data_IF_505655842949
#
_entry.id   IF_505655842949
#
_cell.length_a   1.000
_cell.length_b   1.000
_cell.length_c   1.000
_cell.angle_alpha   90.00
_cell.angle_beta   90.00
_cell.angle_gamma   90.00
#
_symmetry.space_group_name_H-M   'P 1'
#
loop_
_entity.id
_entity.type
_entity.pdbx_description
1 polymer ?
#
# COMPACT_ATOMS: atom_id res chain seq x y z
N UNK A 1 6.60 -29.07 3.16
CA UNK A 1 5.41 -27.69 3.30
C UNK A 1 6.38 -26.77 2.41
N UNK A 2 5.52 -26.21 1.37
CA UNK A 2 6.09 -25.23 0.92
C UNK A 2 6.30 -23.78 1.55
N UNK A 3 6.94 -22.71 1.34
CA UNK A 3 7.52 -21.50 1.97
C UNK A 3 7.55 -20.95 1.63
N UNK A 4 6.70 -19.87 1.86
CA UNK A 4 6.95 -18.15 1.19
C UNK A 4 7.38 -17.36 2.33
N UNK A 5 8.31 -16.63 1.68
CA UNK A 5 8.90 -15.42 2.56
C UNK A 5 8.92 -14.07 1.89
N UNK A 6 8.12 -13.16 2.85
CA UNK A 6 7.70 -11.69 2.31
C UNK A 6 8.60 -10.50 3.14
N UNK A 7 9.35 -10.05 2.49
CA UNK A 7 10.50 -9.24 3.07
C UNK A 7 9.68 -7.47 2.26
N UNK A 8 8.95 -6.94 3.45
CA UNK A 8 8.42 -5.39 2.99
C UNK A 8 9.17 -4.70 3.95
N UNK A 9 8.58 -3.57 2.83
CA UNK A 9 9.73 -2.42 3.80
C UNK A 9 8.05 -1.41 4.45
N UNK A 10 7.53 -0.73 3.97
CA UNK A 10 6.26 0.13 4.74
C UNK A 10 5.09 -0.40 3.95
N UNK A 11 4.08 -0.66 4.50
CA UNK A 11 3.02 -1.02 4.13
C UNK A 11 1.58 -2.16 4.59
N UNK A 12 0.93 -1.57 5.35
CA UNK A 12 -0.60 -2.44 5.15
C UNK A 12 -1.11 -3.44 4.64
N UNK A 13 -0.44 -3.10 3.27
CA UNK A 13 -1.16 -3.25 2.17
C UNK A 13 -0.41 -5.03 1.93
N UNK A 14 0.95 -5.38 2.24
CA UNK A 14 1.87 -6.44 2.22
C UNK A 14 0.72 -7.82 3.01
N UNK A 15 0.09 -7.45 4.23
CA UNK A 15 -0.43 -7.95 5.03
C UNK A 15 -1.79 -9.11 4.34
N UNK A 16 -2.34 -7.90 3.36
CA UNK A 16 -3.20 -8.83 2.57
C UNK A 16 -2.98 -9.86 1.24
N UNK A 17 -1.86 -9.82 0.41
CA UNK A 17 -0.83 -10.64 0.40
C UNK A 17 -0.21 -11.69 1.21
N UNK A 18 0.37 -11.19 2.36
CA UNK A 18 0.74 -12.81 3.36
C UNK A 18 -0.12 -13.16 3.33
N UNK A 19 -1.33 -13.22 3.93
CA UNK A 19 -2.59 -13.56 4.02
C UNK A 19 -3.20 -14.92 2.71
N UNK A 20 -2.96 -14.02 1.79
CA UNK A 20 -3.40 -15.19 0.36
C UNK A 20 -2.46 -15.95 -0.10
N UNK A 21 -1.35 -15.79 0.35
CA UNK A 21 -0.13 -16.43 0.04
C UNK A 21 -0.26 -17.79 1.13
N UNK A 22 -0.62 -17.56 1.97
CA UNK A 22 -0.91 -18.78 3.00
C UNK A 22 -1.53 -20.03 3.01
N UNK A 23 -2.64 -19.57 1.96
CA UNK A 23 -3.44 -20.60 1.43
C UNK A 23 -2.72 -21.46 1.31
N UNK A 24 -1.66 -21.13 0.06
CA UNK A 24 -0.87 -22.19 -0.71
C UNK A 24 0.55 -22.64 0.18
N UNK A 25 0.91 -22.35 1.17
CA UNK A 25 1.99 -22.25 1.81
C UNK A 25 2.31 -21.26 3.23
N UNK A 26 2.91 -21.90 4.24
CA UNK A 26 3.48 -21.61 5.15
C UNK A 26 3.92 -19.88 4.86
N UNK A 27 3.50 -18.35 5.36
CA UNK A 27 4.47 -17.54 4.54
C UNK A 27 4.81 -17.33 6.23
N UNK A 28 5.87 -16.43 6.19
CA UNK A 28 6.77 -15.71 6.91
C UNK A 28 6.51 -14.35 5.91
N UNK A 29 6.14 -12.90 6.92
CA UNK A 29 5.90 -11.59 6.31
C UNK A 29 6.50 -10.92 7.64
N UNK A 30 7.79 -10.48 7.10
CA UNK A 30 9.08 -9.18 7.66
C UNK A 30 8.80 -7.80 7.37
N UNK A 31 8.29 -7.31 7.96
CA UNK A 31 8.03 -5.71 7.62
C UNK A 31 9.37 -4.88 8.44
N UNK A 32 10.03 -4.51 7.11
CA UNK A 32 11.43 -3.46 7.75
C UNK A 32 11.11 -2.40 7.15
N UNK A 33 11.08 -1.28 8.27
CA UNK A 33 10.56 0.10 8.28
C UNK A 33 10.88 1.09 9.36
N UNK A 34 10.41 2.24 9.81
CA UNK A 34 10.36 2.68 10.83
C UNK A 34 9.65 1.67 11.99
N UNK A 35 8.46 1.10 11.85
CA UNK A 35 7.80 0.17 13.17
C UNK A 35 8.21 -1.02 11.75
N UNK A 36 9.14 -1.98 12.69
CA UNK A 36 9.56 -3.06 12.35
C UNK A 36 8.55 -4.41 12.90
N UNK A 37 8.57 -5.02 12.14
CA UNK A 37 7.09 -6.05 12.26
C UNK A 37 7.11 -7.56 12.04
N UNK A 38 6.91 -8.56 12.39
CA UNK A 38 6.90 -10.23 11.96
C UNK A 38 5.46 -10.98 12.19
N UNK A 39 5.07 -11.72 11.04
CA UNK A 39 4.09 -12.45 11.33
C UNK A 39 4.45 -13.64 10.94
N UNK A 40 3.95 -14.76 11.23
CA UNK A 40 3.34 -16.19 10.74
C UNK A 40 2.16 -16.28 10.11
N UNK A 41 1.54 -16.85 8.70
CA UNK A 41 0.28 -16.96 8.42
C UNK A 41 0.80 -19.09 8.15
N UNK A 42 -0.66 -18.98 8.42
CA UNK A 42 -1.19 -20.44 7.27
C UNK A 42 -2.68 -20.74 7.40
N UNK A 43 -2.76 -21.75 6.30
CA UNK A 43 -4.19 -21.54 5.31
C UNK A 43 -4.78 -20.31 5.64
N UNK A 44 -4.31 -18.76 5.73
CA UNK A 44 -5.35 -17.49 5.85
C UNK A 44 -5.18 -16.87 6.72
N UNK A 45 -4.98 -17.80 7.93
CA UNK A 45 -4.58 -17.53 9.66
C UNK A 45 -3.35 -16.95 10.35
N UNK A 46 -3.06 -15.69 10.54
CA UNK A 46 -2.51 -14.92 11.23
C UNK A 46 -2.34 -16.40 12.71
N UNK A 47 -0.90 -16.77 12.52
CA UNK A 47 -0.73 -17.78 13.59
C UNK A 47 0.64 -17.09 14.25
N UNK A 48 1.22 -16.46 14.05
CA UNK A 48 1.95 -15.13 14.97
C UNK A 48 2.17 -13.90 14.41
N UNK A 49 2.27 -13.58 15.90
CA UNK A 49 2.75 -11.64 15.46
C UNK A 49 3.49 -11.47 16.78
N UNK A 50 4.48 -11.17 15.96
CA UNK A 50 5.65 -10.30 16.60
C UNK A 50 5.39 -8.97 17.57
N UNK A 51 6.17 -8.75 18.24
CA UNK A 51 6.25 -7.24 18.93
C UNK A 51 6.16 -5.88 17.85
N UNK A 52 5.92 -5.00 17.52
CA UNK A 52 6.13 -3.91 16.86
C UNK A 52 7.64 -3.48 17.72
N UNK A 53 8.45 -3.18 16.82
CA UNK A 53 9.37 -2.97 17.04
C UNK A 53 9.75 -1.30 16.53
N UNK A 54 9.86 -0.29 17.50
CA UNK A 54 9.45 1.21 16.77
C UNK A 54 10.96 1.70 17.00
N UNK A 55 11.73 1.95 15.39
CA UNK A 55 12.47 2.33 15.32
C UNK A 55 12.98 3.63 15.17
N UNK A 56 13.45 4.29 16.27
CA UNK A 56 13.49 6.00 16.24
C UNK A 56 14.79 6.50 15.50
N UNK A 57 15.33 5.84 14.18
CA UNK A 57 15.99 6.45 13.36
C UNK A 57 15.12 7.68 12.83
N UNK A 58 16.07 8.92 12.47
CA UNK A 58 15.70 10.38 11.57
C UNK A 58 15.41 9.94 10.41
N UNK A 59 14.74 10.47 9.56
CA UNK A 59 14.10 10.10 8.04
C UNK A 59 15.49 10.06 7.56
N UNK A 60 16.15 11.04 7.49
CA UNK A 60 18.07 10.71 6.90
C UNK A 60 18.77 9.84 7.34
N UNK A 61 18.27 8.73 8.29
CA UNK A 61 18.98 7.41 8.87
C UNK A 61 18.41 6.47 7.95
N UNK A 62 17.10 6.53 7.78
CA UNK A 62 16.52 5.52 7.34
C UNK A 62 16.76 5.82 5.92
N UNK A 63 16.63 6.54 4.97
CA UNK A 63 17.42 6.40 3.54
C UNK A 63 18.53 6.42 3.70
N UNK A 64 19.61 6.63 4.58
CA UNK A 64 21.12 6.25 4.25
C UNK A 64 20.80 4.43 4.49
N UNK A 65 19.80 4.40 5.55
CA UNK A 65 20.05 2.81 6.04
C UNK A 65 19.39 1.73 4.66
N UNK A 66 18.62 2.19 3.90
CA UNK A 66 18.12 1.24 2.62
C UNK A 66 19.11 1.09 1.93
N UNK A 67 20.35 1.74 1.84
CA UNK A 67 21.68 1.17 1.25
C UNK A 67 22.28 -0.17 1.27
N UNK A 68 23.16 -0.73 1.69
CA UNK A 68 23.88 -1.85 1.93
C UNK A 68 23.51 -2.94 3.17
N UNK A 69 23.63 -1.71 4.27
CA UNK A 69 23.50 -2.01 5.25
C UNK A 69 21.61 -2.80 5.68
N UNK A 70 20.72 -1.91 5.09
CA UNK A 70 19.32 -2.11 4.61
C UNK A 70 19.21 -3.96 3.84
N UNK A 71 20.24 -4.19 2.74
CA UNK A 71 20.30 -5.91 3.23
C UNK A 71 20.82 -6.61 3.78
N UNK A 72 21.85 -5.87 4.51
CA UNK A 72 22.39 -7.05 5.45
C UNK A 72 21.54 -7.44 6.64
N UNK A 73 20.64 -6.53 6.67
CA UNK A 73 20.21 -6.69 7.66
C UNK A 73 18.32 -7.71 7.47
N UNK A 74 18.09 -7.39 6.21
CA UNK A 74 16.90 -8.45 5.51
C UNK A 74 17.72 -9.76 5.36
N UNK A 75 18.56 -9.74 5.02
CA UNK A 75 19.36 -11.63 4.99
C UNK A 75 19.51 -12.04 6.50
N UNK A 76 19.78 -10.90 7.62
CA UNK A 76 20.20 -11.44 9.17
C UNK A 76 18.72 -12.29 9.37
N UNK A 77 17.52 -11.07 8.63
CA UNK A 77 16.04 -11.38 9.43
C UNK A 77 16.02 -12.70 8.89
N UNK A 78 16.12 -12.76 7.64
CA UNK A 78 15.48 -14.15 6.80
C UNK A 78 16.28 -15.25 7.50
N UNK A 79 17.66 -15.53 8.07
CA UNK A 79 17.78 -16.23 8.76
C UNK A 79 17.40 -17.01 9.77
N UNK A 80 17.01 -15.62 10.99
CA UNK A 80 16.81 -16.07 12.20
C UNK A 80 15.29 -16.61 12.07
N UNK A 81 14.32 -16.04 11.02
CA UNK A 81 12.89 -16.74 10.89
C UNK A 81 12.82 -17.70 10.01
N UNK A 82 13.72 -18.32 9.10
CA UNK A 82 13.31 -19.63 8.41
C UNK A 82 14.34 -20.46 9.28
N UNK A 83 15.31 -19.99 10.50
CA UNK A 83 16.06 -20.98 10.93
C UNK A 83 17.25 -21.36 10.03
N UNK A 84 17.62 -20.44 8.69
CA UNK A 84 18.28 -21.37 7.91
C UNK A 84 18.00 -21.83 6.54
N UNK A 85 16.67 -22.05 6.94
CA UNK A 85 15.64 -23.55 6.06
C UNK A 85 15.94 -22.97 4.33
N UNK A 86 15.61 -23.44 3.55
CA UNK A 86 15.28 -22.89 2.18
C UNK A 86 13.71 -22.86 2.28
N UNK A 87 13.63 -21.46 1.37
CA UNK A 87 11.94 -20.76 1.01
C UNK A 87 12.36 -21.63 -0.28
N UNK A 88 10.79 -21.40 -0.84
CA UNK A 88 10.30 -21.86 -2.24
C UNK A 88 10.35 -20.45 -3.18
N UNK A 89 9.63 -19.51 -2.22
CA UNK A 89 9.33 -18.01 -3.09
C UNK A 89 9.95 -16.85 -2.01
N UNK A 90 10.64 -15.80 -2.30
CA UNK A 90 11.04 -15.12 -1.47
C UNK A 90 9.77 -13.71 -2.33
N UNK A 91 8.81 -13.52 -1.87
CA UNK A 91 8.15 -11.76 -2.54
C UNK A 91 9.29 -10.61 -1.64
N UNK A 92 9.48 -9.30 -2.31
CA UNK A 92 9.74 -8.48 -1.77
C UNK A 92 9.15 -7.28 -1.98
N UNK A 93 9.17 -6.13 -1.26
CA UNK A 93 8.99 -4.70 -1.93
C UNK A 93 9.99 -3.73 -1.70
N UNK A 94 10.36 -2.62 -2.57
CA UNK A 94 11.65 -2.22 -2.83
C UNK A 94 12.67 -3.28 -3.32
N UNK A 95 13.70 -2.00 -4.00
CA UNK A 95 14.82 -2.50 -4.47
C UNK A 95 15.78 -2.94 -3.54
N UNK A 96 15.94 -2.59 -2.07
CA UNK A 96 16.74 -3.08 -1.20
C UNK A 96 16.29 -5.02 -0.51
N UNK A 97 15.31 -4.61 -0.33
CA UNK A 97 14.24 -6.23 -0.05
C UNK A 97 14.48 -6.80 -1.27
N UNK A 98 14.22 -6.21 -2.52
CA UNK A 98 14.63 -7.44 -3.69
C UNK A 98 16.37 -7.73 -3.92
N UNK A 99 17.00 -6.69 -3.51
CA UNK A 99 18.35 -7.53 -3.69
C UNK A 99 19.11 -8.42 -2.61
N UNK A 100 18.12 -7.79 -1.34
CA UNK A 100 18.55 -9.57 -0.93
C UNK A 100 17.75 -10.38 -1.27
N UNK A 101 16.98 -10.45 -1.39
CA UNK A 101 16.06 -11.68 -1.79
C UNK A 101 16.84 -12.44 -3.30
N UNK A 102 17.76 -11.54 -4.18
CA UNK A 102 18.56 -11.91 -5.18
C UNK A 102 19.86 -12.79 -4.70
N UNK A 103 20.05 -11.86 -3.55
CA UNK A 103 21.19 -12.86 -2.93
C UNK A 103 20.93 -13.76 -2.57
N UNK A 104 19.66 -13.85 -1.80
CA UNK A 104 19.79 -15.33 -1.34
C UNK A 104 19.28 -16.65 -2.46
N UNK A 105 19.07 -15.71 -3.54
CA UNK A 105 18.69 -17.08 -4.66
C UNK A 105 19.87 -17.32 -5.19
N UNK A 106 20.96 -16.34 -5.23
CA UNK A 106 22.44 -16.62 -5.40
C UNK A 106 23.07 -17.73 -5.05
N UNK A 107 23.00 -17.23 -3.26
CA UNK A 107 23.50 -18.75 -2.43
C UNK A 107 22.59 -19.47 -2.77
N UNK A 108 21.79 -20.55 -3.38
CA UNK A 108 20.98 -20.92 -2.88
C UNK A 108 19.34 -21.58 -1.97
N UNK A 109 19.60 -20.21 -0.87
CA UNK A 109 18.45 -20.21 0.00
C UNK A 109 17.32 -20.14 -0.69
N UNK A 110 16.49 -19.41 -1.47
CA UNK A 110 15.25 -19.69 -2.34
C UNK A 110 15.40 -19.81 -3.79
N UNK A 111 14.21 -20.47 -4.38
CA UNK A 111 14.09 -21.03 -5.57
C UNK A 111 13.79 -19.52 -6.23
N UNK A 112 12.97 -18.85 -6.08
CA UNK A 112 12.21 -17.77 -6.95
C UNK A 112 11.72 -16.28 -6.05
N UNK A 113 12.36 -15.08 -6.79
CA UNK A 113 12.39 -13.55 -6.48
C UNK A 113 11.45 -13.11 -6.95
N UNK A 114 10.65 -12.46 -6.69
CA UNK A 114 9.50 -11.40 -6.78
C UNK A 114 9.04 -10.14 -6.67
N UNK A 115 9.71 -9.43 -7.17
CA UNK A 115 9.89 -7.67 -6.88
C UNK A 115 8.48 -6.86 -7.08
N UNK A 116 8.54 -6.57 -5.79
CA UNK A 116 6.85 -6.16 -6.05
C UNK A 116 7.04 -4.36 -5.70
N UNK A 117 6.81 -3.27 -6.55
CA UNK A 117 6.91 -2.28 -6.92
C UNK A 117 5.48 -1.47 -6.93
N UNK A 118 5.33 -1.19 -5.13
CA UNK A 118 3.87 -0.32 -4.82
C UNK A 118 4.03 0.98 -4.73
N UNK A 119 5.62 1.70 -5.59
CA UNK A 119 5.42 3.30 -5.42
C UNK A 119 6.51 3.38 -6.36
N UNK A 120 6.36 4.49 -7.46
CA UNK A 120 7.07 4.91 -7.94
C UNK A 120 7.26 6.60 -7.79
N UNK A 121 8.13 6.90 -7.82
CA UNK A 121 8.79 8.58 -7.38
C UNK A 121 9.39 8.88 -8.57
N UNK A 122 8.65 9.74 -9.58
CA UNK A 122 8.66 10.32 -10.49
C UNK A 122 10.10 11.61 -10.60
N UNK A 123 10.89 11.32 -11.33
CA UNK A 123 12.36 12.20 -10.80
C UNK A 123 11.97 14.13 -10.85
N UNK A 124 10.87 14.55 -10.02
CA UNK A 124 10.66 15.88 -10.11
C UNK A 124 11.29 16.45 -9.17
N UNK A 125 11.28 17.83 -8.62
CA UNK A 125 11.30 18.35 -7.53
C UNK A 125 12.96 18.81 -7.68
N UNK A 126 13.15 19.26 -6.59
CA UNK A 126 14.65 19.49 -6.50
C UNK A 126 15.94 19.01 -6.88
N UNK A 127 16.94 19.41 -7.44
CA UNK A 127 18.30 18.75 -8.26
C UNK A 127 18.51 17.50 -7.79
N UNK A 128 19.25 17.67 -6.28
CA UNK A 128 19.27 16.27 -5.54
C UNK A 128 18.22 15.52 -5.05
N UNK A 129 17.31 15.72 -5.25
CA UNK A 129 16.13 14.67 -5.12
C UNK A 129 15.68 14.15 -6.69
N UNK A 130 15.73 14.85 -7.66
CA UNK A 130 15.67 14.63 -8.50
C UNK A 130 17.02 13.18 -9.14
N UNK A 131 17.99 13.49 -8.83
CA UNK A 131 19.20 12.36 -8.75
C UNK A 131 18.93 10.91 -8.01
N UNK A 132 18.78 11.42 -6.60
CA UNK A 132 18.14 10.37 -5.95
C UNK A 132 17.03 9.63 -6.72
N UNK A 133 15.88 10.13 -7.17
CA UNK A 133 14.78 9.23 -7.88
C UNK A 133 15.67 8.60 -8.85
N UNK A 134 16.24 9.34 -9.98
CA UNK A 134 16.49 8.97 -10.72
C UNK A 134 17.43 7.14 -10.53
N UNK A 135 18.66 7.42 -9.73
CA UNK A 135 19.17 6.07 -8.95
C UNK A 135 18.81 5.20 -8.26
N UNK A 136 17.25 5.55 -7.48
CA UNK A 136 16.55 4.68 -6.70
C UNK A 136 15.83 4.02 -8.36
N UNK A 137 14.99 4.38 -9.24
CA UNK A 137 14.75 4.30 -10.68
C UNK A 137 15.55 2.99 -11.21
N UNK A 138 16.84 3.12 -11.29
CA UNK A 138 17.97 2.55 -11.90
C UNK A 138 18.15 1.39 -11.03
N UNK A 139 18.33 1.43 -9.89
CA UNK A 139 18.34 0.02 -8.88
C UNK A 139 17.15 -0.77 -8.75
N UNK A 140 16.20 -0.29 -8.78
CA UNK A 140 14.69 -0.77 -8.85
C UNK A 140 14.31 -1.46 -10.42
N UNK A 141 14.58 -0.75 -11.37
CA UNK A 141 14.87 -1.51 -12.89
C UNK A 141 15.51 -2.70 -12.68
N UNK A 142 16.85 -2.70 -12.38
CA UNK A 142 17.69 -3.59 -12.10
C UNK A 142 17.47 -4.84 -11.35
N UNK A 143 16.98 -4.48 -10.27
CA UNK A 143 16.39 -5.83 -9.75
C UNK A 143 15.20 -6.46 -10.15
N UNK A 144 14.46 -5.75 -10.55
CA UNK A 144 12.89 -5.74 -11.19
C UNK A 144 13.24 -7.02 -12.43
N UNK A 145 14.50 -6.80 -12.91
CA UNK A 145 15.03 -7.16 -14.30
C UNK A 145 15.47 -8.44 -14.34
N UNK A 146 16.20 -8.71 -12.77
CA UNK A 146 16.48 -9.84 -12.40
C UNK A 146 16.06 -10.83 -11.78
N UNK A 147 14.77 -10.48 -11.55
CA UNK A 147 13.69 -11.32 -10.49
C UNK A 147 13.23 -12.37 -11.48
N UNK A 148 12.40 -13.31 -11.03
CA UNK A 148 11.76 -14.46 -11.26
C UNK A 148 10.21 -13.53 -11.93
N UNK A 149 10.01 -12.68 -11.32
CA UNK A 149 8.64 -12.25 -11.40
C UNK A 149 8.63 -10.58 -11.13
N UNK A 150 8.30 -9.34 -11.98
CA UNK A 150 8.09 -8.21 -11.10
C UNK A 150 6.43 -7.77 -11.33
N UNK A 151 6.22 -7.05 -10.23
CA UNK A 151 4.62 -6.89 -9.59
C UNK A 151 4.30 -5.43 -9.50
N UNK A 152 3.62 -4.63 -9.91
CA UNK A 152 3.29 -3.54 -9.84
C UNK A 152 1.97 -3.04 -9.73
N UNK A 153 1.24 -2.43 -8.10
CA UNK A 153 0.69 -2.13 -7.88
C UNK A 153 -0.69 -1.32 -8.93
N UNK A 154 0.26 -0.67 -9.65
CA UNK A 154 -0.16 0.01 -10.74
C UNK A 154 0.31 -0.08 -12.31
N UNK A 155 -0.66 -0.43 -13.88
CA UNK A 155 0.00 -0.53 -14.85
C UNK A 155 0.86 0.90 -15.28
N UNK A 156 0.56 1.86 -14.64
CA UNK A 156 1.23 3.32 -15.11
C UNK A 156 2.92 3.11 -14.35
N UNK A 157 3.13 2.06 -13.58
CA UNK A 157 4.63 2.14 -12.89
C UNK A 157 5.61 1.95 -14.10
N UNK A 158 6.48 1.97 -14.51
CA UNK A 158 7.34 1.92 -15.62
C UNK A 158 8.62 0.74 -15.24
N UNK A 159 8.78 1.07 -13.98
CA UNK A 159 9.87 0.18 -13.62
C UNK A 159 10.37 -1.50 -14.09
N UNK A 160 9.05 -1.66 -13.39
CA UNK A 160 8.65 -3.53 -13.96
C UNK A 160 8.43 -3.90 -15.13
N UNK A 161 8.43 -3.13 -16.47
CA UNK A 161 7.74 -3.50 -17.45
C UNK A 161 8.99 -4.18 -18.21
N UNK A 162 10.50 -4.04 -17.75
CA UNK A 162 11.68 -4.15 -18.02
C UNK A 162 11.69 -5.93 -17.63
N UNK A 163 10.89 -6.29 -16.75
CA UNK A 163 11.11 -7.85 -16.90
C UNK A 163 9.81 -8.31 -17.64
N UNK A 164 10.26 -9.35 -18.41
CA UNK A 164 9.17 -10.29 -19.21
C UNK A 164 7.97 -10.71 -18.33
N UNK A 165 8.28 -10.91 -17.37
CA UNK A 165 7.37 -11.79 -16.68
C UNK A 165 6.52 -10.70 -15.57
N UNK A 166 6.29 -9.25 -16.62
CA UNK A 166 5.28 -8.12 -15.02
C UNK A 166 3.77 -8.59 -15.23
N UNK A 167 3.34 -8.13 -13.85
CA UNK A 167 2.18 -8.13 -13.99
C UNK A 167 1.70 -6.82 -12.73
N UNK A 168 0.44 -6.59 -12.81
CA UNK A 168 -0.03 -5.67 -12.10
C UNK A 168 -0.98 -6.08 -10.98
N UNK A 169 -0.38 -6.24 -9.84
CA UNK A 169 -0.85 -6.73 -8.25
C UNK A 169 -1.96 -6.13 -7.96
N UNK A 170 -3.20 -6.80 -7.84
CA UNK A 170 -4.36 -6.15 -7.41
C UNK A 170 -3.86 -6.12 -5.69
N UNK A 171 -4.61 -4.78 -5.10
CA UNK A 171 -4.52 -4.99 -3.80
C UNK A 171 -5.74 -5.13 -3.20
N UNK A 172 -5.69 -6.08 -2.12
CA UNK A 172 -7.50 -6.18 -1.05
C UNK A 172 -7.64 -5.23 -0.83
N UNK A 173 -9.12 -5.52 -0.49
CA UNK A 173 -9.62 -4.33 0.37
C UNK A 173 -10.18 -5.53 1.05
N UNK A 174 -9.82 -5.26 2.24
CA UNK A 174 -10.46 -5.44 3.65
C UNK A 174 -11.75 -5.20 3.83
N UNK A 175 -12.20 -5.79 5.18
CA UNK A 175 -13.63 -5.91 5.46
C UNK A 175 -13.35 -5.94 7.15
N UNK A 176 -13.16 -4.43 6.90
CA UNK A 176 -13.27 -3.83 8.61
C UNK A 176 -14.15 -3.10 9.49
N UNK A 177 -15.60 -3.05 8.60
CA UNK A 177 -16.66 -1.83 8.81
C UNK A 177 -16.72 -3.00 10.11
N UNK A 178 -17.04 -1.79 11.18
CA UNK A 178 -18.23 -2.02 12.40
C UNK A 178 -19.59 -2.29 11.64
N UNK A 179 -21.00 -2.53 12.45
CA UNK A 179 -21.91 -2.09 12.13
C UNK A 179 -22.16 -0.74 12.83
N UNK A 180 -22.46 0.13 12.45
CA UNK A 180 -22.93 1.37 12.67
C UNK A 180 -24.25 1.78 12.68
N UNK A 181 -24.15 2.82 13.78
CA UNK A 181 -25.54 3.78 13.27
C UNK A 181 -25.97 5.55 13.80
N UNK A 182 -26.20 6.02 12.81
CA UNK A 182 -25.94 7.28 12.60
C UNK A 182 -24.12 7.80 12.09
N UNK A 183 -23.84 7.72 10.44
CA UNK A 183 -22.66 8.27 10.07
C UNK A 183 -22.99 10.00 9.86
N UNK A 184 -22.13 10.38 10.73
CA UNK A 184 -22.68 12.26 10.84
C UNK A 184 -20.57 12.99 9.87
N UNK A 185 -19.83 12.31 10.71
CA UNK A 185 -18.77 12.72 10.19
C UNK A 185 -17.53 12.76 9.06
N UNK A 186 -16.68 13.23 9.33
CA UNK A 186 -15.77 13.38 7.47
C UNK A 186 -14.83 12.37 8.38
N UNK A 187 -13.68 11.47 7.34
CA UNK A 187 -12.34 10.89 7.61
C UNK A 187 -11.58 11.31 6.26
N UNK A 188 -10.25 11.41 7.36
CA UNK A 188 -9.38 11.85 6.51
C UNK A 188 -8.13 10.64 7.07
N UNK A 189 -7.32 10.04 6.18
CA UNK A 189 -6.33 9.08 6.32
C UNK A 189 -4.99 9.13 5.38
N UNK A 190 -3.57 9.10 6.28
CA UNK A 190 -2.85 9.48 5.02
C UNK A 190 -1.65 10.35 6.12
N UNK A 191 -0.46 10.59 5.17
CA UNK A 191 0.27 11.68 5.56
C UNK A 191 -0.14 12.97 4.92
N UNK A 192 -0.87 14.18 5.45
CA UNK A 192 -1.07 15.51 4.83
C UNK A 192 0.01 16.27 4.09
N UNK A 193 -0.36 16.58 2.93
CA UNK A 193 0.83 17.14 2.45
C UNK A 193 0.48 18.50 1.54
N UNK A 194 1.25 19.22 0.92
CA UNK A 194 0.74 19.94 0.13
C UNK A 194 -0.96 19.57 -0.76
N UNK A 195 -0.29 18.68 -1.77
CA UNK A 195 -0.72 18.41 -2.91
C UNK A 195 -2.46 17.61 -2.16
N UNK A 196 -2.27 17.11 -0.93
CA UNK A 196 -3.24 16.64 -0.75
C UNK A 196 -4.50 17.60 -0.44
N UNK A 197 -4.43 18.43 -0.69
CA UNK A 197 -5.73 19.64 -0.37
C UNK A 197 -6.62 19.20 0.86
N UNK A 198 -6.18 18.79 2.10
CA UNK A 198 -6.89 19.13 3.63
C UNK A 198 -7.05 20.35 3.53
N UNK A 199 -6.92 21.68 3.60
CA UNK A 199 -7.08 22.96 3.77
C UNK A 199 -8.36 23.21 2.96
N UNK A 200 -8.68 22.39 1.71
CA UNK A 200 -9.95 22.82 1.14
C UNK A 200 -10.71 22.17 1.86
N UNK A 201 -11.06 20.64 2.42
CA UNK A 201 -11.48 20.46 3.57
C UNK A 201 -11.61 20.67 4.63
N UNK A 202 -10.82 21.51 5.44
CA UNK A 202 -10.84 22.59 6.79
C UNK A 202 -12.22 23.39 6.24
N UNK A 203 -11.97 23.75 5.08
CA UNK A 203 -12.83 25.00 4.78
C UNK A 203 -14.28 24.69 4.60
N UNK A 204 -14.54 23.36 3.55
CA UNK A 204 -16.06 22.78 4.08
C UNK A 204 -16.26 22.43 4.65
N UNK A 205 -15.65 21.62 6.02
CA UNK A 205 -16.64 21.49 7.10
C UNK A 205 -16.53 22.38 8.09
N UNK A 206 -15.69 23.68 8.12
CA UNK A 206 -16.24 24.75 8.61
C UNK A 206 -17.43 25.23 8.13
N UNK A 207 -17.49 25.92 7.05
CA UNK A 207 -18.88 26.03 6.51
C UNK A 207 -20.04 25.07 6.59
N UNK A 208 -20.14 23.74 6.68
CA UNK A 208 -20.95 23.28 7.13
C UNK A 208 -20.99 22.58 8.51
N UNK A 209 -21.02 22.70 9.28
CA UNK A 209 -20.23 22.52 10.49
C UNK A 209 -20.15 21.19 10.88
N UNK A 210 -19.31 20.15 9.97
CA UNK A 210 -18.83 18.63 9.64
C UNK A 210 -17.80 18.92 10.81
N UNK A 211 -18.13 17.73 11.59
CA UNK A 211 -16.65 16.74 12.36
C UNK A 211 -15.55 16.16 11.67
N UNK A 212 -14.45 16.43 11.83
CA UNK A 212 -13.50 15.92 10.64
C UNK A 212 -12.75 15.20 11.76
N UNK A 213 -12.15 13.85 11.28
CA UNK A 213 -11.47 13.27 11.72
C UNK A 213 -10.19 12.96 11.11
N UNK A 214 -9.58 13.22 11.72
CA UNK A 214 -7.71 13.28 11.03
C UNK A 214 -6.62 12.23 11.32
N UNK A 215 -6.29 11.26 10.76
CA UNK A 215 -5.37 10.21 11.20
C UNK A 215 -3.88 10.53 10.08
N UNK A 216 -2.63 10.51 10.70
CA UNK A 216 -2.12 10.72 10.32
C UNK A 216 -1.17 12.28 10.61
N UNK A 217 0.01 12.30 10.26
CA UNK A 217 0.81 13.51 11.03
C UNK A 217 2.04 14.10 10.09
N UNK A 218 2.21 15.28 10.03
CA UNK A 218 3.24 16.09 8.86
C UNK A 218 3.56 17.43 9.45
N UNK A 219 4.96 17.75 8.95
CA UNK A 219 5.39 19.22 9.13
C UNK A 219 4.12 20.35 8.25
N UNK A 220 3.33 19.93 7.37
CA UNK A 220 2.67 20.48 6.54
C UNK A 220 1.85 20.37 6.78
N UNK A 221 1.39 19.41 8.04
CA UNK A 221 -0.32 19.15 8.97
C UNK A 221 -0.05 20.27 10.00
N UNK A 222 0.87 20.08 10.92
CA UNK A 222 1.18 21.04 11.73
C UNK A 222 1.46 22.74 11.63
N UNK A 223 1.79 23.40 10.61
CA UNK A 223 1.59 24.47 9.76
C UNK A 223 0.68 25.02 9.60
N UNK A 224 -0.70 24.27 9.03
CA UNK A 224 -2.22 24.33 9.19
C UNK A 224 -3.14 23.66 9.84
N UNK A 225 -2.59 23.41 11.12
CA UNK A 225 -3.30 22.75 12.43
C UNK A 225 -4.05 23.98 12.73
N UNK A 226 -3.71 25.32 12.71
CA UNK A 226 -4.68 26.45 13.24
C UNK A 226 -5.68 26.67 11.95
N UNK A 227 -5.87 26.33 10.47
CA UNK A 227 -6.65 26.38 9.97
C UNK A 227 -7.91 25.57 10.24
N UNK A 228 -7.98 24.70 11.11
CA UNK A 228 -8.84 23.38 11.09
C UNK A 228 -10.10 24.15 11.88
N UNK A 229 -11.43 23.21 11.34
CA UNK A 229 -12.48 23.71 12.29
C UNK A 229 -12.50 23.60 13.36
N UNK A 230 -12.83 23.80 14.59
CA UNK A 230 -13.29 23.52 15.80
C UNK A 230 -13.50 22.10 16.50
N UNK A 231 -14.46 21.41 15.41
CA UNK A 231 -14.87 20.36 15.73
C UNK A 231 -13.48 19.07 15.15
N UNK A 232 -12.34 19.40 14.61
CA UNK A 232 -11.42 18.74 13.99
C UNK A 232 -10.88 17.73 14.88
N UNK A 233 -10.90 16.35 15.07
CA UNK A 233 -10.13 15.59 15.94
C UNK A 233 -8.90 15.17 15.11
N UNK A 234 -7.76 15.42 15.66
CA UNK A 234 -6.65 14.64 15.32
C UNK A 234 -5.95 13.83 15.95
N UNK A 235 -5.94 12.16 15.68
CA UNK A 235 -5.62 11.16 15.99
C UNK A 235 -4.16 11.04 15.72
N UNK A 236 -3.36 11.93 15.59
CA UNK A 236 -1.72 11.29 14.91
C UNK A 236 -1.66 9.97 14.24
N UNK A 237 -0.68 9.10 14.00
CA UNK A 237 -0.19 7.93 13.46
C UNK A 237 -0.57 7.18 14.20
N UNK A 238 -1.07 6.36 13.81
CA UNK A 238 -1.58 4.93 14.25
C UNK A 238 -1.77 3.71 13.33
N UNK A 239 -1.33 2.47 14.02
CA UNK A 239 -1.58 1.45 12.91
C UNK A 239 -2.37 0.20 13.27
N UNK A 240 -3.16 0.96 14.42
CA UNK A 240 -3.95 0.16 15.11
C UNK A 240 -5.51 0.49 13.99
N UNK A 241 -5.81 -0.94 13.36
CA UNK A 241 -6.72 -0.83 12.84
C UNK A 241 -8.66 -1.00 13.34
N UNK A 242 -8.19 -1.35 14.67
CA UNK A 242 -9.54 -1.64 15.20
C UNK A 242 -9.57 0.23 15.67
N UNK A 243 -8.82 0.60 16.27
CA UNK A 243 -9.20 2.19 16.26
C UNK A 243 -9.69 3.05 15.27
N UNK A 244 -8.82 2.33 13.58
CA UNK A 244 -9.07 3.78 13.15
C UNK A 244 -10.53 3.30 12.25
N UNK A 245 -10.67 1.79 12.52
CA UNK A 245 -12.29 1.30 12.17
C UNK A 245 -13.51 1.51 13.32
N UNK A 246 -12.85 1.90 14.35
CA UNK A 246 -14.58 2.69 15.10
C UNK A 246 -14.17 4.15 14.86
N UNK A 247 -13.39 4.70 14.77
CA UNK A 247 -13.58 6.15 14.35
C UNK A 247 -14.23 6.35 13.14
N UNK A 248 -13.67 5.08 11.90
CA UNK A 248 -14.10 5.27 10.38
C UNK A 248 -15.58 4.98 10.30
N UNK A 249 -16.04 4.14 11.39
CA UNK A 249 -17.42 3.83 11.53
C UNK A 249 -18.44 4.83 11.33
N UNK A 250 -18.25 5.99 11.89
CA UNK A 250 -18.95 7.51 12.36
C UNK A 250 -18.71 8.07 11.38
N UNK A 251 -17.98 8.40 9.80
CA UNK A 251 -17.61 8.63 9.04
C UNK A 251 -18.61 8.37 7.89
N UNK A 252 -19.24 9.48 7.31
CA UNK A 252 -20.46 9.11 6.50
C UNK A 252 -19.17 9.46 4.75
N UNK A 253 -18.04 10.01 4.73
CA UNK A 253 -17.43 10.06 3.73
C UNK A 253 -15.66 10.35 3.93
N UNK A 254 -15.00 9.80 3.21
CA UNK A 254 -13.61 9.96 2.88
C UNK A 254 -13.02 10.83 2.26
N UNK A 255 -11.67 11.32 2.66
CA UNK A 255 -11.33 12.39 1.53
C UNK A 255 -10.05 11.77 0.82
N UNK A 256 -9.95 12.03 -0.56
CA UNK A 256 -8.60 11.28 -0.87
C UNK A 256 -8.01 12.00 -2.55
N UNK A 257 -8.64 13.60 -2.23
CA UNK A 257 -8.16 14.48 -3.12
C UNK A 257 -7.01 15.09 -3.36
N UNK A 258 -6.10 15.50 -4.08
CA UNK A 258 -5.00 15.69 -4.36
C UNK A 258 -5.18 17.16 -5.74
N UNK A 259 -4.22 17.93 -5.49
CA UNK A 259 -4.17 19.19 -6.22
C UNK A 259 -3.26 18.66 -7.68
N UNK A 260 -2.60 18.70 -7.52
CA UNK A 260 -1.40 17.54 -8.92
C UNK A 260 -2.10 16.24 -9.60
N UNK A 261 -3.12 16.33 -10.68
CA UNK A 261 -3.52 15.73 -11.22
C UNK A 261 -2.67 15.51 -12.30
N UNK A 262 -1.91 15.90 -12.73
CA UNK A 262 -0.60 15.74 -14.01
C UNK A 262 -0.01 14.32 -13.93
N UNK A 263 0.10 13.98 -15.08
CA UNK A 263 0.87 12.61 -15.28
C UNK A 263 2.23 12.24 -14.79
N UNK A 264 2.89 13.55 -14.57
CA UNK A 264 3.70 13.46 -13.89
C UNK A 264 3.83 13.50 -11.85
N UNK A 265 2.78 13.80 -11.98
CA UNK A 265 2.46 13.61 -10.05
C UNK A 265 2.86 11.95 -9.68
N UNK A 266 2.89 12.08 -8.46
CA UNK A 266 3.50 10.71 -7.28
C UNK A 266 1.71 10.02 -7.61
N UNK A 267 0.84 10.63 -7.19
CA UNK A 267 -0.43 10.23 -7.46
C UNK A 267 -1.07 9.53 -8.61
N UNK A 268 -0.54 9.84 -9.46
CA UNK A 268 -0.49 9.44 -10.60
C UNK A 268 0.03 7.66 -10.77
N UNK A 269 0.87 7.55 -10.59
CA UNK A 269 1.38 6.56 -10.34
C UNK A 269 0.91 5.06 -9.35
N UNK A 270 0.39 5.87 -8.51
CA UNK A 270 0.22 4.59 -6.88
C UNK A 270 -1.37 4.23 -6.85
N UNK A 271 -1.50 3.58 -6.37
CA UNK A 271 -3.03 2.91 -5.85
C UNK A 271 -3.05 3.93 -5.08
N UNK A 272 -4.45 4.68 -4.54
CA UNK A 272 -4.60 5.35 -3.17
C UNK A 272 -5.04 4.71 -2.04
N UNK A 273 -3.96 4.24 -0.99
CA UNK A 273 -4.84 3.11 -0.13
C UNK A 273 -5.15 4.13 0.49
N UNK A 274 -5.21 5.04 1.18
CA UNK A 274 -6.62 5.49 2.03
C UNK A 274 -7.38 4.94 1.25
N UNK A 275 -8.01 5.34 -0.06
CA UNK A 275 -9.06 4.70 -0.86
C UNK A 275 -9.04 2.96 -0.18
N UNK A 276 -8.46 2.14 -0.36
CA UNK A 276 -8.86 1.15 0.41
C UNK A 276 -9.07 0.78 1.56
N UNK A 277 -8.25 1.55 2.63
CA UNK A 277 -8.44 1.73 4.08
C UNK A 277 -10.17 2.12 3.87
N UNK A 278 -10.68 3.27 3.35
CA UNK A 278 -11.82 3.76 3.41
C UNK A 278 -13.09 2.82 3.16
N UNK A 279 -13.21 1.92 1.96
CA UNK A 279 -13.62 1.13 1.79
C UNK A 279 -13.64 -0.48 2.59
N UNK A 280 -12.52 -0.23 3.19
CA UNK A 280 -12.67 -1.72 4.05
C UNK A 280 -13.25 -1.19 5.44
N UNK A 281 -13.64 -0.13 5.39
CA UNK A 281 -14.58 0.20 6.46
C UNK A 281 -15.78 1.00 6.51
N UNK A 282 -16.00 0.50 4.95
CA UNK A 282 -17.61 0.95 4.48
C UNK A 282 -17.83 2.63 4.00
N UNK A 283 -16.83 3.29 3.53
CA UNK A 283 -16.75 4.71 3.72
C UNK A 283 -16.38 5.48 2.43
N UNK A 284 -17.28 5.63 1.40
CA UNK A 284 -17.00 6.28 0.08
C UNK A 284 -16.17 7.32 0.27
N UNK A 285 -15.63 7.56 -0.44
CA UNK A 285 -14.50 8.64 -0.91
C UNK A 285 -14.75 9.62 -2.13
N UNK A 286 -14.42 10.92 -1.59
CA UNK A 286 -14.34 11.88 -2.31
C UNK A 286 -12.65 11.47 -2.91
N UNK A 287 -12.34 11.67 -4.42
CA UNK A 287 -10.87 11.45 -5.05
C UNK A 287 -11.13 12.68 -6.48
N UNK A 288 -9.96 12.80 -6.67
CA UNK A 288 -9.42 13.36 -8.14
C UNK A 288 -8.99 12.53 -8.70
N UNK A 289 -8.92 12.41 -10.51
CA UNK A 289 -8.49 11.70 -11.88
C UNK A 289 -7.18 11.45 -11.02
N UNK A 290 -6.49 10.76 -10.41
CA UNK A 290 -4.97 10.66 -10.67
C UNK A 290 -4.69 9.27 -11.14
N UNK A 291 -4.85 8.44 -10.03
CA UNK A 291 -4.75 6.76 -10.29
C UNK A 291 -5.29 6.17 -11.56
N UNK A 292 -5.01 5.06 -11.91
CA UNK A 292 -5.96 4.25 -12.41
C UNK A 292 -6.89 3.71 -11.64
N UNK A 293 -7.08 3.60 -10.19
CA UNK A 293 -7.73 3.07 -9.80
C UNK A 293 -9.16 3.91 -9.41
N UNK A 294 -9.06 5.19 -9.78
CA UNK A 294 -9.80 6.31 -9.89
C UNK A 294 -11.12 5.93 -10.16
N UNK A 295 -11.09 5.25 -11.88
CA UNK A 295 -11.44 4.78 -13.02
C UNK A 295 -12.63 3.71 -12.66
N UNK A 296 -12.01 2.97 -11.31
CA UNK A 296 -12.98 1.68 -10.64
C UNK A 296 -13.93 2.57 -9.76
N UNK A 297 -13.24 3.36 -8.83
CA UNK A 297 -14.58 3.90 -7.87
C UNK A 297 -15.65 4.95 -8.96
N UNK A 298 -15.04 5.48 -9.97
CA UNK A 298 -16.79 5.89 -10.70
C UNK A 298 -16.79 5.27 -11.27
N UNK A 299 -17.04 4.34 -12.08
CA UNK A 299 -17.72 3.14 -12.69
C UNK A 299 -18.54 2.53 -11.49
N UNK A 300 -18.08 2.16 -10.39
CA UNK A 300 -18.64 1.54 -9.06
C UNK A 300 -19.84 2.11 -8.56
N UNK A 301 -19.61 3.39 -8.29
CA UNK A 301 -20.32 3.71 -7.88
C UNK A 301 -20.03 3.83 -6.28
N UNK A 302 -18.60 3.58 -5.91
CA UNK A 302 -18.28 3.23 -4.94
C UNK A 302 -17.64 4.98 -3.94
N UNK A 303 -17.64 6.25 -4.86
CA UNK A 303 -17.56 7.38 -4.28
C UNK A 303 -17.41 8.50 -5.75
N UNK A 304 -16.88 9.42 -5.30
CA UNK A 304 -16.91 10.68 -6.52
C UNK A 304 -15.44 10.97 -6.63
N UNK A 305 -15.24 10.76 -7.92
CA UNK A 305 -14.42 11.48 -8.80
C UNK A 305 -14.35 12.70 -9.47
N UNK A 306 -13.61 14.11 -8.80
CA UNK A 306 -14.14 15.35 -8.91
C UNK A 306 -12.78 16.02 -9.31
N UNK A 307 -12.63 17.38 -10.22
CA UNK A 307 -11.47 18.40 -10.51
C UNK A 307 -11.67 18.64 -8.51
N UNK A 308 -10.00 18.92 -8.41
CA UNK A 308 -9.67 19.74 -6.96
C UNK A 308 -9.92 21.23 -6.89
N UNK A 309 -11.33 21.28 -7.12
CA UNK A 309 -11.79 22.72 -6.71
C UNK A 309 -13.35 22.67 -5.84
N UNK A 310 -13.30 23.62 -4.89
CA UNK A 310 -14.08 23.53 -3.54
C UNK A 310 -15.46 23.29 -4.15
N UNK A 311 -15.74 23.89 -5.37
CA UNK A 311 -17.32 23.62 -5.00
C UNK A 311 -18.19 22.40 -5.81
N UNK A 312 -17.00 21.40 -6.63
CA UNK A 312 -16.96 20.02 -6.83
C UNK A 312 -17.23 19.18 -5.80
N UNK A 313 -15.69 19.57 -5.28
CA UNK A 313 -16.05 18.64 -3.34
C UNK A 313 -16.73 18.62 -2.91
N UNK A 314 -16.70 19.71 -2.12
CA UNK A 314 -18.42 20.37 -1.36
C UNK A 314 -19.77 19.43 -1.68
N UNK A 315 -19.75 20.14 -2.99
CA UNK A 315 -21.15 19.02 -3.93
C UNK A 315 -21.08 17.76 -3.81
N UNK A 316 -19.47 16.94 -4.11
CA UNK A 316 -19.94 15.96 -3.66
C UNK A 316 -19.73 15.39 -2.30
N UNK A 317 -19.08 16.14 -1.23
CA UNK A 317 -19.22 15.38 -0.07
C UNK A 317 -20.65 15.27 0.58
N UNK A 318 -21.78 16.22 0.03
CA UNK A 318 -23.00 16.42 0.78
C UNK A 318 -24.28 15.78 0.03
N UNK A 319 -23.40 15.08 -1.38
CA UNK A 319 -24.71 14.13 -2.00
C UNK A 319 -24.16 12.88 -1.51
N UNK A 320 -23.07 12.26 -1.19
CA UNK A 320 -22.01 11.41 -0.36
C UNK A 320 -23.31 11.00 0.64
N UNK A 321 -23.59 12.64 1.42
CA UNK A 321 -24.03 12.64 2.55
C UNK A 321 -25.86 12.09 2.77
N UNK A 322 -26.75 12.63 1.45
CA UNK A 322 -27.78 12.41 1.24
C UNK A 322 -28.42 10.91 0.75
N UNK A 323 -26.88 10.36 0.19
CA UNK A 323 -27.25 8.79 -0.40
C UNK A 323 -26.18 8.34 -0.43
N UNK A 324 -25.90 8.03 1.22
CA UNK A 324 -24.59 6.90 2.00
C UNK A 324 -25.21 5.68 1.84
N UNK A 325 -26.52 5.13 1.42
CA UNK A 325 -26.76 3.95 1.47
C UNK A 325 -26.48 3.62 0.29
N UNK A 326 -26.55 4.17 -0.72
CA UNK A 326 -26.45 3.85 -2.00
C UNK A 326 -24.88 3.70 -1.98
N UNK A 327 -24.16 4.71 -2.42
CA UNK A 327 -22.36 4.25 -1.84
C UNK A 327 -21.95 3.32 -1.50
N UNK A 328 -22.48 3.02 0.04
CA UNK A 328 -22.54 1.79 0.80
C UNK A 328 -22.77 0.55 0.20
N UNK A 329 -24.05 0.66 -0.67
CA UNK A 329 -24.27 -0.55 -1.08
C UNK A 329 -23.39 -1.07 -2.26
N UNK A 330 -22.80 -0.03 -3.18
CA UNK A 330 -21.62 -0.08 -4.13
C UNK A 330 -20.98 -0.44 -4.33
N UNK A 331 -19.81 0.16 -2.44
CA UNK A 331 -18.82 -0.20 -1.93
C UNK A 331 -18.87 -1.68 -1.79
N UNK A 332 -19.99 -2.55 -1.07
CA UNK A 332 -19.95 -3.75 -0.67
C UNK A 332 -19.85 -4.50 -2.22
N UNK A 333 -20.72 -4.22 -3.04
CA UNK A 333 -20.52 -4.56 -4.53
C UNK A 333 -18.99 -4.41 -4.97
N UNK A 334 -18.51 -3.80 -5.18
CA UNK A 334 -17.19 -3.58 -5.53
C UNK A 334 -16.04 -4.46 -4.70
N UNK A 335 -15.91 -4.18 -3.76
CA UNK A 335 -15.33 -5.03 -2.59
C UNK A 335 -15.34 -6.82 -2.65
N UNK A 336 -16.65 -7.42 -3.15
CA UNK A 336 -16.86 -8.63 -3.74
C UNK A 336 -16.18 -9.00 -4.71
N UNK A 337 -16.69 -8.33 -5.69
CA UNK A 337 -15.98 -8.59 -7.33
C UNK A 337 -14.57 -8.31 -7.34
N UNK A 338 -14.17 -7.07 -6.78
CA UNK A 338 -12.70 -6.92 -6.99
C UNK A 338 -12.01 -7.86 -5.79
N UNK A 339 -12.51 -8.15 -4.85
CA UNK A 339 -11.35 -8.95 -3.48
C UNK A 339 -11.67 -10.76 -4.78
N UNK A 340 -12.51 -11.06 -5.27
CA UNK A 340 -12.76 -12.53 -6.06
C UNK A 340 -11.71 -12.50 -7.16
N UNK A 341 -11.21 -10.77 -8.18
CA UNK A 341 -10.21 -10.83 -9.05
C UNK A 341 -8.67 -11.37 -8.14
N UNK A 342 -8.70 -10.26 -6.82
CA UNK A 342 -7.50 -10.51 -6.30
C UNK A 342 -7.18 -11.51 -5.98
N UNK A 343 -7.98 -12.42 -5.06
CA UNK A 343 -7.37 -13.73 -4.93
C UNK A 343 -7.42 -14.74 -5.79
N UNK A 344 -7.72 -14.68 -6.85
CA UNK A 344 -7.80 -15.41 -7.65
C UNK A 344 -6.27 -15.26 -8.59
N UNK A 345 -5.77 -13.91 -8.59
CA UNK A 345 -4.46 -13.28 -9.08
C UNK A 345 -3.40 -14.02 -8.21
N UNK A 346 -3.79 -13.96 -7.10
CA UNK A 346 -2.56 -14.67 -6.07
C UNK A 346 -2.16 -15.79 -6.26
N UNK A 347 -3.56 -16.33 -6.21
CA UNK A 347 -3.90 -18.18 -6.09
C UNK A 347 -2.38 -18.68 -7.82
N UNK A 348 -3.07 -17.98 -8.81
CA UNK A 348 -2.84 -18.68 -10.22
C UNK A 348 -1.03 -18.17 -10.08
N UNK A 349 -0.86 -17.32 -9.74
CA UNK A 349 0.59 -16.44 -9.67
C UNK A 349 1.41 -17.19 -8.48
N UNK A 350 1.08 -17.08 -7.16
CA UNK A 350 1.84 -17.88 -6.26
C UNK A 350 1.78 -19.60 -6.92
N UNK A 351 0.61 -19.84 -6.85
CA UNK A 351 0.95 -21.32 -7.92
C UNK A 351 1.90 -21.89 -8.64
N UNK A 352 1.71 -20.89 -9.32
CA UNK A 352 2.99 -21.10 -10.44
C UNK A 352 4.18 -21.08 -10.48
N UNK A 353 4.81 -20.06 -9.43
CA UNK A 353 5.74 -19.95 -8.68
C UNK A 353 6.22 -21.04 -7.83
N UNK A 354 5.46 -21.94 -7.21
CA UNK A 354 5.65 -22.96 -5.91
C UNK A 354 5.52 -23.86 -7.13
N UNK A 355 5.35 -24.15 -8.32
CA UNK A 355 5.08 -25.23 -9.09
C UNK A 355 6.67 -25.06 -10.05
N UNK A 356 7.04 -24.34 -10.83
CA UNK A 356 7.84 -24.50 -11.45
C UNK A 356 8.85 -25.23 -11.01
N UNK A 357 9.44 -26.23 -11.54
CA UNK A 357 10.57 -27.51 -11.26
C UNK A 357 11.40 -26.06 -11.54
N UNK A 358 12.65 -26.65 -11.26
CA UNK A 358 13.74 -26.02 -11.36
C UNK A 358 14.31 -26.91 -12.85
N UNK A 359 14.70 -25.47 -13.50
CA UNK A 359 15.34 -26.10 -14.78
C UNK A 359 16.31 -27.33 -14.66
N UNK A 360 16.68 -28.17 -15.55
CA UNK A 360 17.50 -29.41 -15.20
C UNK A 360 18.82 -28.12 -14.83
N UNK A 361 20.10 -28.29 -13.83
CA UNK A 361 21.20 -28.07 -13.89
C UNK A 361 22.29 -28.03 -15.46
N UNK A 362 22.46 -27.56 -16.23
CA UNK A 362 23.54 -27.42 -17.11
C UNK A 362 24.67 -28.22 -16.97
N UNK A 363 24.01 -29.04 -17.96
CA UNK A 363 25.14 -29.83 -17.62
C UNK A 363 26.56 -29.52 -17.74
N UNK A 364 27.58 -29.57 -16.87
CA UNK A 364 29.01 -29.19 -17.31
C UNK A 364 29.36 -29.60 -18.51
N UNK A 365 29.15 -28.65 -19.72
CA UNK A 365 30.31 -28.75 -21.25
C UNK A 365 31.25 -29.31 -20.89
N UNK A 366 31.41 -30.48 -21.14
CA UNK A 366 32.91 -31.57 -21.46
C UNK A 366 33.89 -30.33 -22.15
#
# INVERSE_FOLDING_TARGET
MKQVVMLTGIGNNDRGTARLASELGRTILVQDGPIAHEEVWENGVRTYDGPEIHTHESRLIAEATFGFMGIIRNIRTYYRLTRGEKSDVILTSAYVQTAAGLWLRAIGKTRKVVCIVSDYLPPTGSLSLRIHRRITGFFTRLVARLSDEAWAVSPRIPTVKVNPHHFVLPLLIDDNHAPVTGREEIGYIGFPSPDHAIDLLFEICRKHGLKLNVFGDSAYLQSIKHLAPPNTVFHGITNDTSKIGQVLARCFCGYAVYRDTSPNSYSHFGVPSKCLQLFANNVPVVTTNTAHFTQTIASSGAGCVVEPVPEQIERAILDIRARYPVYSDAINRLRDSWNAGVRQFHRERISALLEATPAPAAQPRS
#
